data_IF_954106297509
#
_entry.id   IF_954106297509
#
_cell.length_a   1.000
_cell.length_b   1.000
_cell.length_c   1.000
_cell.angle_alpha   90.00
_cell.angle_beta   90.00
_cell.angle_gamma   90.00
#
_symmetry.space_group_name_H-M   'P 1'
#
loop_
_entity.id
_entity.type
_entity.pdbx_description
1 polymer ?
#
# COMPACT_ATOMS: atom_id res chain seq x y z
N UNK A 1 -46.88 52.58 6.76
CA UNK A 1 -47.15 51.36 6.60
C UNK A 1 -45.56 51.31 6.19
N UNK A 2 -45.02 50.95 7.44
CA UNK A 2 -43.29 50.61 7.05
C UNK A 2 -42.87 49.22 7.43
N UNK A 3 -42.67 49.11 6.25
CA UNK A 3 -41.94 47.52 5.99
C UNK A 3 -40.43 47.39 6.10
N UNK A 4 -39.91 46.89 7.01
CA UNK A 4 -38.20 46.37 7.49
C UNK A 4 -38.09 45.11 6.75
N UNK A 5 -36.66 45.30 6.29
CA UNK A 5 -36.02 44.14 5.39
C UNK A 5 -35.66 42.99 6.40
N UNK A 6 -36.14 42.01 6.74
CA UNK A 6 -35.14 41.16 7.54
C UNK A 6 -33.50 40.51 6.73
N UNK A 7 -32.95 40.86 7.90
CA UNK A 7 -31.14 40.19 7.72
C UNK A 7 -31.16 39.20 7.59
N UNK A 8 -30.73 38.41 6.36
CA UNK A 8 -30.86 36.94 6.69
C UNK A 8 -28.98 36.79 6.92
N UNK A 9 -28.86 36.19 8.04
CA UNK A 9 -27.73 35.96 8.33
C UNK A 9 -27.27 34.95 8.12
N UNK A 10 -26.06 34.52 7.03
CA UNK A 10 -25.74 33.16 6.74
C UNK A 10 -24.49 32.53 7.61
N UNK A 11 -24.46 31.96 8.60
CA UNK A 11 -23.25 31.17 9.12
C UNK A 11 -22.61 30.32 8.46
N UNK A 12 -21.38 30.72 7.77
CA UNK A 12 -20.43 29.76 7.48
C UNK A 12 -19.94 29.16 8.17
N UNK A 13 -20.24 27.67 8.69
CA UNK A 13 -19.03 27.39 9.41
C UNK A 13 -17.80 26.81 8.85
N UNK A 14 -17.52 27.78 9.19
CA UNK A 14 -15.40 27.13 8.72
C UNK A 14 -14.99 26.13 10.01
N UNK A 15 -15.11 24.85 9.12
CA UNK A 15 -14.33 23.58 9.90
C UNK A 15 -13.04 23.63 9.85
N UNK A 16 -12.85 24.10 11.42
CA UNK A 16 -10.91 24.43 11.93
C UNK A 16 -10.66 22.63 11.70
N UNK A 17 -9.28 22.81 10.25
CA UNK A 17 -8.61 21.57 9.90
C UNK A 17 -7.55 21.67 11.45
N UNK A 18 -8.29 21.20 12.79
CA UNK A 18 -7.19 21.28 13.93
C UNK A 18 -6.06 20.04 13.36
N UNK A 19 -4.75 21.04 13.15
CA UNK A 19 -3.73 20.31 13.25
C UNK A 19 -3.29 20.09 14.52
N UNK A 20 -3.20 18.61 14.99
CA UNK A 20 -2.78 18.63 16.34
C UNK A 20 -1.79 19.40 17.06
N UNK A 21 -1.95 20.23 17.54
CA UNK A 21 -1.04 21.19 18.42
C UNK A 21 -0.24 19.49 19.66
N UNK A 22 1.22 19.99 19.76
CA UNK A 22 1.78 19.12 20.11
C UNK A 22 1.15 19.24 21.30
N UNK A 23 1.09 18.07 22.46
CA UNK A 23 0.52 17.73 23.53
C UNK A 23 1.85 18.62 24.99
N UNK A 24 1.81 18.22 25.49
CA UNK A 24 2.72 19.57 26.57
C UNK A 24 4.09 18.97 27.19
N UNK A 25 3.57 17.66 26.74
CA UNK A 25 5.22 16.12 27.28
C UNK A 25 5.70 15.91 25.94
N UNK A 26 5.12 16.91 24.42
CA UNK A 26 6.48 16.82 23.44
C UNK A 26 5.95 15.47 22.82
N UNK A 27 5.00 14.30 23.51
CA UNK A 27 4.52 13.26 22.71
C UNK A 27 3.48 13.74 21.36
N UNK A 28 4.08 12.39 20.74
CA UNK A 28 3.40 12.40 19.25
C UNK A 28 2.64 11.97 18.87
N UNK A 29 1.63 11.84 18.29
CA UNK A 29 0.09 11.16 17.93
C UNK A 29 0.70 10.53 16.67
N UNK A 30 0.27 8.80 16.72
CA UNK A 30 1.08 7.86 15.52
C UNK A 30 -0.07 7.14 15.35
N UNK A 31 -0.37 7.28 14.17
CA UNK A 31 -1.67 6.25 13.24
C UNK A 31 -0.92 5.20 12.66
N UNK A 32 -1.32 3.82 12.63
CA UNK A 32 -0.59 2.86 11.96
C UNK A 32 -1.94 1.90 11.75
N UNK A 33 -1.91 1.81 10.35
CA UNK A 33 -2.74 0.52 9.74
C UNK A 33 -2.61 -0.38 9.91
N UNK A 34 -3.42 -1.52 10.49
CA UNK A 34 -3.38 -2.87 10.67
C UNK A 34 -5.08 -3.93 10.13
N UNK A 35 -4.42 -4.84 9.81
CA UNK A 35 -5.50 -5.89 9.42
C UNK A 35 -5.66 -7.19 10.58
N UNK A 36 -6.51 -7.07 11.13
CA UNK A 36 -7.17 -8.53 12.39
C UNK A 36 -7.82 -9.31 11.54
N UNK A 37 -7.13 -10.81 11.45
CA UNK A 37 -8.12 -11.48 10.94
C UNK A 37 -7.89 -12.83 11.89
N UNK A 38 -9.06 -13.90 11.62
CA UNK A 38 -9.62 -14.56 12.41
C UNK A 38 -9.22 -16.02 11.34
N UNK A 39 -9.92 -17.43 12.07
CA UNK A 39 -10.07 -18.55 10.96
C UNK A 39 -10.40 -18.06 9.58
N UNK A 40 -9.79 -19.03 8.34
CA UNK A 40 -9.69 -19.05 7.17
C UNK A 40 -9.55 -17.69 6.58
N UNK A 41 -8.61 -16.78 7.09
CA UNK A 41 -7.75 -15.17 7.07
C UNK A 41 -9.46 -14.14 7.06
N UNK A 42 -10.43 -14.47 8.12
CA UNK A 42 -11.78 -13.76 7.57
C UNK A 42 -11.61 -12.55 8.70
N UNK A 43 -11.61 -10.98 8.07
CA UNK A 43 -11.46 -9.83 8.91
C UNK A 43 -12.26 -9.73 10.08
N UNK A 44 -11.54 -9.56 10.81
CA UNK A 44 -12.25 -9.44 12.44
C UNK A 44 -12.53 -7.67 12.82
N UNK A 45 -13.63 -7.53 12.90
CA UNK A 45 -14.17 -5.99 12.45
C UNK A 45 -14.50 -5.86 13.94
N UNK A 46 -14.72 -6.56 15.13
CA UNK A 46 -15.13 -5.79 16.25
C UNK A 46 -14.35 -5.67 17.34
N UNK A 47 -12.91 -5.16 16.82
CA UNK A 47 -11.93 -5.00 18.02
C UNK A 47 -12.01 -3.88 18.12
N UNK A 48 -11.64 -3.97 20.01
CA UNK A 48 -11.55 -2.89 20.79
C UNK A 48 -10.19 -2.15 21.17
N UNK A 49 -10.07 -0.81 21.78
CA UNK A 49 -8.89 -0.66 22.45
C UNK A 49 -8.43 -1.31 23.41
N UNK A 50 -9.38 -2.13 24.35
CA UNK A 50 -8.67 -3.40 25.42
C UNK A 50 -7.98 -4.40 24.56
N UNK A 51 -8.19 -4.90 23.35
CA UNK A 51 -7.88 -6.01 22.89
C UNK A 51 -6.26 -5.84 21.86
N UNK A 52 -5.92 -4.49 21.61
CA UNK A 52 -5.10 -3.87 21.14
C UNK A 52 -3.56 -3.23 22.39
N UNK A 53 -2.87 -3.84 21.77
CA UNK A 53 -0.97 -4.06 22.60
C UNK A 53 -0.57 -3.04 21.52
N UNK A 54 0.37 -2.25 21.42
CA UNK A 54 1.44 -1.72 20.41
C UNK A 54 2.54 -1.74 21.06
N UNK A 55 3.93 -2.05 20.86
CA UNK A 55 5.17 -2.04 21.40
C UNK A 55 6.00 -1.31 20.09
N UNK A 56 6.67 -0.41 20.79
CA UNK A 56 7.87 0.44 19.85
C UNK A 56 9.44 -0.14 20.86
N UNK A 57 10.31 -0.94 19.76
CA UNK A 57 11.21 -1.42 20.01
C UNK A 57 11.56 -2.21 22.06
N UNK A 58 10.55 -3.31 22.01
CA UNK A 58 9.51 -3.73 23.09
C UNK A 58 9.14 -3.02 24.16
N UNK A 59 8.87 -1.59 23.88
CA UNK A 59 8.43 -0.59 24.94
C UNK A 59 6.87 -0.30 25.24
N UNK A 60 6.15 -1.03 25.47
CA UNK A 60 4.42 -0.86 25.36
C UNK A 60 4.45 0.83 25.15
N UNK A 61 3.77 1.20 24.57
CA UNK A 61 2.69 2.47 23.27
C UNK A 61 1.57 2.34 24.37
N UNK A 62 1.34 3.84 24.56
CA UNK A 62 -0.24 3.93 25.37
C UNK A 62 -1.17 3.84 23.82
N UNK A 63 -2.06 3.06 23.04
CA UNK A 63 -2.88 3.33 22.58
C UNK A 63 -4.02 3.86 23.06
N UNK A 64 -4.80 4.90 22.42
CA UNK A 64 -5.17 5.87 22.57
C UNK A 64 -7.09 5.77 21.36
N UNK A 65 -6.58 5.12 20.57
CA UNK A 65 -7.87 5.18 19.84
C UNK A 65 -7.39 3.47 18.68
N UNK A 66 -8.72 2.67 18.60
CA UNK A 66 -8.51 1.59 17.75
C UNK A 66 -9.83 1.53 17.01
N UNK A 67 -10.07 2.12 15.89
CA UNK A 67 -11.49 2.39 15.06
C UNK A 67 -11.15 1.57 13.49
N UNK A 68 -12.10 1.55 12.72
CA UNK A 68 -12.14 0.98 11.31
C UNK A 68 -11.46 2.05 10.37
N UNK A 69 -10.97 1.40 9.48
CA UNK A 69 -9.71 2.67 8.83
C UNK A 69 -11.19 3.33 7.78
N UNK A 70 -11.12 4.86 8.07
CA UNK A 70 -12.24 6.00 7.09
C UNK A 70 -11.58 6.43 6.47
N UNK A 71 -10.34 6.71 6.69
CA UNK A 71 -9.25 7.61 5.43
C UNK A 71 -9.30 7.16 4.06
N UNK A 72 -9.85 7.91 2.99
CA UNK A 72 -9.23 7.63 1.56
C UNK A 72 -8.57 6.68 1.40
N UNK A 73 -8.40 5.52 0.84
CA UNK A 73 -6.75 4.85 -0.03
C UNK A 73 -6.22 6.11 -1.29
N UNK A 74 -5.11 5.96 -0.93
CA UNK A 74 -4.20 6.28 -2.40
C UNK A 74 -3.31 5.16 -2.66
N UNK A 75 -3.95 4.19 -3.81
CA UNK A 75 -3.82 3.36 -4.78
C UNK A 75 -2.84 3.15 -5.67
N UNK A 76 -1.45 3.35 -5.72
CA UNK A 76 -0.71 3.27 -6.51
C UNK A 76 -0.81 1.48 -7.32
N UNK A 77 -1.22 1.27 -8.26
CA UNK A 77 -1.36 -0.16 -9.07
C UNK A 77 -0.31 0.18 -10.33
N UNK A 78 0.77 -0.75 -9.94
CA UNK A 78 1.85 -0.99 -11.12
C UNK A 78 1.55 -2.74 -11.60
N UNK A 79 1.79 -2.64 -12.83
CA UNK A 79 1.34 -3.94 -13.44
C UNK A 79 2.70 -4.28 -14.11
N UNK A 80 3.50 -5.45 -14.01
CA UNK A 80 4.89 -5.86 -14.73
C UNK A 80 4.38 -7.13 -15.52
N UNK A 81 3.68 -7.29 -16.93
CA UNK A 81 3.41 -8.29 -16.89
C UNK A 81 3.97 -8.74 -18.45
N UNK A 82 5.12 -8.24 -18.91
CA UNK A 82 5.86 -7.89 -19.81
C UNK A 82 4.75 -7.70 -21.44
N UNK A 83 3.97 -6.91 -20.67
CA UNK A 83 3.26 -6.16 -21.90
C UNK A 83 1.85 -7.26 -22.56
N UNK A 84 1.73 -8.50 -21.49
CA UNK A 84 0.52 -9.66 -21.84
C UNK A 84 -0.44 -9.53 -21.80
N UNK A 85 -1.22 -8.76 -20.97
CA UNK A 85 -2.09 -8.04 -20.19
C UNK A 85 -2.71 -9.00 -19.29
N UNK A 86 -2.34 -10.05 -18.57
CA UNK A 86 -2.58 -10.84 -18.02
C UNK A 86 -3.50 -10.55 -16.95
N UNK A 87 -2.93 -9.51 -16.23
CA UNK A 87 -3.64 -8.96 -14.54
C UNK A 87 -4.77 -8.04 -15.17
N UNK A 88 -4.97 -7.70 -16.44
CA UNK A 88 -5.91 -6.47 -16.89
C UNK A 88 -7.25 -6.59 -16.10
N UNK A 89 -7.93 -7.99 -16.46
CA UNK A 89 -9.54 -8.77 -15.41
C UNK A 89 -9.11 -8.06 -14.07
N UNK A 90 -7.96 -8.87 -12.94
CA UNK A 90 -7.83 -8.41 -11.85
C UNK A 90 -7.61 -7.21 -11.49
N UNK A 91 -7.11 -6.28 -12.61
CA UNK A 91 -7.20 -4.86 -12.01
C UNK A 91 -8.21 -4.36 -11.89
N UNK A 92 -8.87 -4.91 -13.27
CA UNK A 92 -10.31 -4.36 -13.58
C UNK A 92 -11.42 -4.62 -11.51
N UNK A 93 -11.39 -5.47 -11.96
CA UNK A 93 -11.97 -6.20 -10.64
C UNK A 93 -11.71 -5.57 -8.79
N UNK A 94 -10.29 -5.28 -9.28
CA UNK A 94 -9.59 -4.67 -7.51
C UNK A 94 -10.30 -2.88 -7.93
N UNK A 95 -10.49 -2.20 -9.14
CA UNK A 95 -10.60 -1.27 -9.07
C UNK A 95 -12.62 -0.78 -8.83
N UNK A 96 -13.19 -1.73 -9.17
CA UNK A 96 -14.84 -1.85 -9.20
C UNK A 96 -14.53 -2.26 -7.38
N UNK A 97 -14.16 -2.94 -6.85
CA UNK A 97 -13.88 -2.47 -5.60
C UNK A 97 -13.58 -2.04 -4.46
N UNK A 98 -12.79 -1.02 -5.03
CA UNK A 98 -12.64 -0.11 -4.26
C UNK A 98 -12.93 1.26 -4.80
N UNK A 99 -14.01 1.33 -5.67
CA UNK A 99 -14.64 2.22 -6.13
C UNK A 99 -15.66 3.44 -4.99
N UNK A 100 -15.17 4.37 -5.10
CA UNK A 100 -16.08 5.49 -4.45
C UNK A 100 -14.94 5.75 -2.73
N UNK A 101 -14.14 5.03 -2.45
CA UNK A 101 -13.10 4.93 -1.42
C UNK A 101 -11.87 4.82 -1.84
N UNK A 102 -11.28 5.22 -2.92
CA UNK A 102 -9.80 5.44 -3.31
C UNK A 102 -9.49 6.09 -4.16
N UNK A 103 -8.39 7.15 -4.19
CA UNK A 103 -7.97 7.43 -5.86
C UNK A 103 -6.90 6.77 -6.43
N UNK A 104 -6.84 5.80 -7.34
CA UNK A 104 -6.13 5.25 -7.40
C UNK A 104 -5.49 5.77 -9.18
N UNK A 105 -3.93 4.93 -8.97
CA UNK A 105 -2.88 5.67 -10.24
C UNK A 105 -2.81 4.28 -10.83
N UNK A 106 -2.07 4.41 -12.27
CA UNK A 106 -2.23 2.81 -12.76
C UNK A 106 -0.64 3.41 -13.31
N UNK A 107 0.15 2.52 -13.50
CA UNK A 107 1.44 2.21 -14.07
C UNK A 107 1.81 0.82 -14.60
N UNK A 108 2.41 1.13 -15.55
CA UNK A 108 2.76 -0.42 -16.48
C UNK A 108 4.32 -0.10 -16.67
N UNK A 109 4.68 -1.45 -16.02
CA UNK A 109 6.31 -1.66 -16.21
C UNK A 109 6.35 -2.56 -17.53
N UNK A 110 7.32 -2.20 -18.68
CA UNK A 110 7.43 -3.05 -20.10
C UNK A 110 8.43 -2.22 -20.89
N UNK A 111 9.76 -2.68 -19.71
CA UNK A 111 10.83 -2.01 -20.13
C UNK A 111 11.11 -1.00 -19.60
N UNK A 112 10.64 0.22 -19.58
CA UNK A 112 10.29 1.12 -18.51
C UNK A 112 9.15 1.73 -18.36
N UNK A 113 9.45 2.09 -17.05
CA UNK A 113 7.61 2.42 -16.12
C UNK A 113 7.17 3.50 -16.90
N UNK A 114 5.89 2.99 -17.05
CA UNK A 114 4.98 4.32 -17.79
C UNK A 114 3.92 4.29 -17.43
N UNK A 115 3.53 5.69 -16.82
CA UNK A 115 2.21 5.99 -16.30
C UNK A 115 1.05 6.23 -16.93
N UNK A 116 0.09 5.08 -17.18
CA UNK A 116 -1.33 5.02 -17.62
C UNK A 116 -2.29 5.87 -16.82
N UNK A 117 -2.10 6.31 -15.82
CA UNK A 117 -3.71 6.96 -14.90
C UNK A 117 -2.90 7.52 -13.91
N UNK A 118 -2.65 8.94 -13.97
CA UNK A 118 -2.43 9.75 -12.19
C UNK A 118 -3.65 9.37 -11.56
N UNK A 119 -2.98 9.83 -10.59
CA UNK A 119 -4.08 9.65 -9.17
C UNK A 119 -5.36 10.30 -9.43
N UNK A 120 -6.95 9.51 -9.17
CA UNK A 120 -7.78 10.30 -9.16
C UNK A 120 -8.87 8.91 -8.60
N UNK A 121 -10.23 9.75 -8.68
CA UNK A 121 -11.33 8.89 -7.99
C UNK A 121 -12.16 9.20 -8.86
N UNK A 122 -12.22 9.22 -10.41
CA UNK A 122 -12.91 8.86 -11.51
C UNK A 122 -12.90 7.55 -12.14
N UNK A 123 -13.36 7.00 -12.18
CA UNK A 123 -13.44 5.16 -12.43
C UNK A 123 -13.50 5.25 -13.74
N UNK A 124 -14.09 6.33 -14.76
CA UNK A 124 -13.96 6.02 -15.97
C UNK A 124 -12.27 6.41 -16.67
N UNK A 125 -11.79 7.05 -16.09
CA UNK A 125 -10.39 7.44 -16.19
C UNK A 125 -9.80 5.93 -15.58
N UNK A 126 -9.90 5.54 -14.54
CA UNK A 126 -9.20 4.33 -14.52
C UNK A 126 -9.39 2.80 -15.29
N UNK A 127 -10.77 2.78 -15.92
CA UNK A 127 -11.23 1.46 -17.01
C UNK A 127 -10.47 2.60 -18.49
N UNK A 128 -10.47 3.52 -18.42
CA UNK A 128 -9.63 3.78 -19.80
C UNK A 128 -8.11 3.77 -19.53
N UNK A 129 -7.51 3.48 -18.05
CA UNK A 129 -6.00 3.27 -17.98
C UNK A 129 -5.96 1.82 -18.45
N UNK A 130 -6.67 1.51 -17.62
CA UNK A 130 -6.53 -0.45 -17.69
C UNK A 130 -6.95 -0.89 -19.10
N UNK A 131 -7.88 -0.15 -19.98
CA UNK A 131 -8.03 -1.20 -21.16
C UNK A 131 -6.91 -0.63 -22.15
N UNK A 132 -5.49 -0.11 -21.68
CA UNK A 132 -4.81 0.06 -22.20
C UNK A 132 -3.47 -1.08 -21.94
N UNK A 133 -3.62 -2.26 -20.92
CA UNK A 133 -2.83 -3.22 -20.59
C UNK A 133 -3.10 -4.00 -21.83
N UNK A 134 -2.23 -4.75 -22.09
CA UNK A 134 -1.69 -5.63 -23.00
C UNK A 134 -1.92 -5.45 -24.39
N UNK A 135 -1.88 -4.07 -24.86
CA UNK A 135 -2.33 -3.31 -25.74
C UNK A 135 -0.51 -3.06 -26.72
N UNK A 136 0.51 -3.37 -25.87
CA UNK A 136 1.46 -3.15 -26.48
C UNK A 136 2.26 -4.81 -26.85
N UNK A 137 3.47 -4.77 -27.80
CA UNK A 137 3.90 -6.14 -27.74
C UNK A 137 4.70 -5.98 -26.42
N UNK A 138 4.93 -7.47 -26.51
CA UNK A 138 5.53 -8.19 -25.30
C UNK A 138 6.92 -7.87 -25.17
N UNK A 139 7.82 -7.40 -24.43
CA UNK A 139 9.33 -7.06 -24.42
C UNK A 139 9.66 -8.96 -24.01
N UNK A 140 10.82 -9.27 -24.42
CA UNK A 140 11.38 -10.47 -23.33
C UNK A 140 12.67 -9.73 -22.58
N UNK A 141 12.94 -8.52 -22.52
CA UNK A 141 13.83 -7.91 -22.07
C UNK A 141 13.74 -7.73 -20.59
N UNK A 142 12.73 -8.15 -19.73
CA UNK A 142 12.48 -7.54 -18.27
C UNK A 142 11.93 -6.69 -18.61
N UNK A 143 11.82 -5.67 -17.11
CA UNK A 143 11.52 -4.51 -16.76
C UNK A 143 12.41 -3.57 -15.00
N UNK A 144 11.61 -2.70 -15.26
CA UNK A 144 11.79 -1.66 -14.07
C UNK A 144 11.13 -1.45 -12.75
N UNK A 145 10.41 -2.64 -12.27
CA UNK A 145 9.57 -2.77 -11.52
C UNK A 145 9.80 -2.01 -10.17
N UNK A 146 11.57 -2.35 -9.80
CA UNK A 146 11.57 -1.35 -8.75
C UNK A 146 11.36 -0.03 -8.80
N UNK A 147 11.94 0.83 -9.75
CA UNK A 147 11.65 2.41 -10.28
C UNK A 147 10.11 1.85 -10.12
N UNK A 148 9.31 1.39 -10.80
CA UNK A 148 7.93 2.05 -10.34
C UNK A 148 7.16 2.37 -9.29
N UNK A 149 7.73 1.17 -8.19
CA UNK A 149 7.79 0.81 -6.49
C UNK A 149 8.65 2.00 -6.04
N UNK A 150 9.69 2.19 -6.30
CA UNK A 150 10.02 4.23 -5.90
C UNK A 150 9.60 4.85 -6.16
N UNK A 151 9.39 5.33 -7.34
CA UNK A 151 8.35 6.41 -8.09
C UNK A 151 7.05 6.14 -7.38
N UNK A 152 6.19 5.38 -7.15
CA UNK A 152 4.90 5.62 -6.21
C UNK A 152 5.26 6.04 -5.05
N UNK A 153 6.18 5.22 -4.24
CA UNK A 153 6.30 5.41 -2.70
C UNK A 153 6.76 7.26 -2.65
N UNK A 154 7.80 8.04 -3.42
CA UNK A 154 8.34 9.20 -3.86
C UNK A 154 6.36 10.33 -3.81
N UNK A 155 5.69 9.41 -4.88
CA UNK A 155 4.32 10.64 -5.43
C UNK A 155 3.74 10.29 -4.49
N UNK A 156 3.50 9.29 -3.31
CA UNK A 156 2.55 9.45 -1.78
C UNK A 156 3.16 10.13 -0.92
N UNK A 157 4.50 10.55 -0.80
CA UNK A 157 5.25 11.39 0.37
C UNK A 157 5.13 13.00 -0.91
N UNK A 158 4.82 13.27 -1.75
CA UNK A 158 4.77 14.23 -2.22
C UNK A 158 2.98 14.64 -2.21
N UNK A 159 2.75 13.66 -1.74
CA UNK A 159 0.67 14.04 -2.00
C UNK A 159 0.37 14.02 -0.43
N UNK A 160 1.29 13.65 0.25
CA UNK A 160 1.02 13.26 1.83
C UNK A 160 -0.20 12.56 2.10
N UNK A 161 -0.15 11.92 1.41
CA UNK A 161 -1.35 10.63 1.15
C UNK A 161 -1.58 10.18 2.61
N UNK A 162 -2.52 10.08 2.94
CA UNK A 162 -3.05 9.67 4.63
C UNK A 162 -2.98 7.56 4.95
N UNK A 163 -3.46 7.67 3.46
CA UNK A 163 -3.30 5.65 3.76
C UNK A 163 -3.07 5.44 1.87
N UNK A 164 -1.49 5.54 2.07
CA UNK A 164 -1.01 4.99 0.96
C UNK A 164 -0.46 3.43 0.89
N UNK A 165 -1.24 2.76 -0.58
CA UNK A 165 -0.79 1.58 -0.95
C UNK A 165 -0.30 1.09 -2.40
N UNK A 166 0.97 0.49 -2.43
CA UNK A 166 1.31 0.49 -3.62
C UNK A 166 0.96 -1.39 -4.18
N UNK A 167 0.46 -2.00 -4.62
CA UNK A 167 -0.26 -2.65 -5.45
C UNK A 167 0.48 -3.28 -6.80
N UNK A 168 1.47 -4.23 -6.39
CA UNK A 168 2.44 -4.67 -7.42
C UNK A 168 2.23 -6.05 -8.25
N UNK A 169 1.58 -5.96 -9.26
CA UNK A 169 0.87 -7.27 -9.66
C UNK A 169 2.47 -7.51 -10.92
N UNK A 170 3.25 -8.71 -10.65
CA UNK A 170 3.98 -8.97 -11.26
C UNK A 170 4.18 -10.61 -12.15
N UNK A 171 4.78 -11.18 -13.27
CA UNK A 171 4.70 -12.09 -13.49
C UNK A 171 6.50 -12.81 -13.27
N UNK A 172 7.28 -11.76 -12.43
CA UNK A 172 8.30 -11.89 -12.79
C UNK A 172 9.25 -11.73 -14.07
N UNK A 173 10.85 -11.53 -13.48
CA UNK A 173 11.46 -11.67 -15.38
C UNK A 173 12.69 -10.68 -14.38
N UNK A 174 13.53 -10.50 -15.70
CA UNK A 174 14.69 -9.72 -14.93
C UNK A 174 14.64 -8.52 -15.18
N UNK A 175 15.30 -7.92 -13.58
CA UNK A 175 15.34 -6.42 -13.19
C UNK A 175 16.21 -5.54 -14.02
N UNK A 176 16.02 -4.73 -14.39
CA UNK A 176 16.86 -3.92 -14.90
C UNK A 176 17.15 -2.29 -14.21
N UNK A 177 16.41 -2.34 -13.18
CA UNK A 177 16.85 -1.37 -12.42
C UNK A 177 18.10 -1.51 -11.77
N UNK A 178 18.72 0.26 -11.60
CA UNK A 178 20.42 0.28 -10.60
C UNK A 178 19.93 0.36 -9.01
N UNK A 179 18.22 0.29 -8.76
CA UNK A 179 18.56 1.11 -7.58
C UNK A 179 18.74 -0.36 -6.15
N UNK A 180 19.04 0.02 -5.72
CA UNK A 180 19.16 -0.92 -4.52
C UNK A 180 18.05 -1.00 -3.64
N UNK A 181 18.12 -2.24 -3.37
CA UNK A 181 16.93 -2.54 -2.64
C UNK A 181 16.36 -1.99 -1.11
N UNK A 182 17.37 -2.20 -0.59
CA UNK A 182 17.46 -0.74 0.90
C UNK A 182 16.92 0.50 0.33
N UNK A 183 17.01 0.98 -0.42
CA UNK A 183 17.03 2.47 -0.90
C UNK A 183 15.31 2.76 -1.28
N UNK A 184 14.89 1.80 -1.94
CA UNK A 184 13.77 1.23 -2.25
C UNK A 184 12.86 0.90 -1.01
N UNK A 185 12.99 0.27 -0.01
CA UNK A 185 12.46 -0.14 1.29
C UNK A 185 12.33 0.98 2.05
N UNK A 186 13.92 1.79 2.17
CA UNK A 186 13.62 2.79 3.13
C UNK A 186 12.58 4.17 1.80
N UNK A 187 12.61 4.05 0.69
CA UNK A 187 11.33 5.25 0.19
C UNK A 187 10.01 4.65 0.56
N UNK A 188 9.72 3.43 0.59
CA UNK A 188 8.05 2.83 1.07
C UNK A 188 7.81 2.97 2.47
N UNK A 189 8.82 2.58 3.62
CA UNK A 189 8.66 3.57 4.95
C UNK A 189 8.76 4.98 4.78
N UNK A 190 9.70 5.70 3.75
CA UNK A 190 9.49 7.14 4.43
C UNK A 190 7.84 7.44 3.73
N UNK A 191 7.53 7.21 2.90
CA UNK A 191 6.24 7.37 2.42
C UNK A 191 5.09 6.23 3.23
N UNK A 192 5.41 5.74 4.25
CA UNK A 192 4.53 5.00 4.64
C UNK A 192 3.44 4.12 3.85
N UNK A 193 3.71 3.57 2.94
CA UNK A 193 3.02 2.99 1.93
C UNK A 193 2.73 1.83 2.22
N UNK A 194 2.04 0.72 1.96
CA UNK A 194 1.77 -0.81 2.29
C UNK A 194 1.84 -1.08 1.43
N UNK A 195 3.01 -1.87 1.04
CA UNK A 195 3.45 -2.99 0.11
C UNK A 195 2.39 -4.02 -0.07
N UNK A 196 1.85 -4.40 -0.93
CA UNK A 196 1.17 -5.67 -1.53
C UNK A 196 1.46 -6.29 -2.98
N UNK A 197 1.89 -7.51 -3.12
CA UNK A 197 2.82 -8.11 -4.15
C UNK A 197 1.92 -9.01 -4.31
N UNK A 198 1.22 -9.33 -5.77
CA UNK A 198 1.10 -10.79 -6.22
C UNK A 198 1.70 -10.80 -7.40
N UNK A 199 2.69 -11.99 -7.19
CA UNK A 199 3.62 -12.90 -7.95
C UNK A 199 2.59 -13.71 -8.82
N UNK A 200 2.95 -13.73 -10.23
CA UNK A 200 2.67 -14.53 -11.15
C UNK A 200 3.61 -15.60 -11.78
N UNK A 201 4.66 -15.68 -11.36
CA UNK A 201 5.45 -16.55 -11.71
C UNK A 201 5.19 -17.52 -12.09
N UNK A 202 5.48 -18.17 -13.73
CA UNK A 202 5.74 -19.43 -13.95
C UNK A 202 7.97 -20.04 -14.11
N UNK A 203 7.05 -21.17 -14.48
CA UNK A 203 8.72 -22.06 -14.02
C UNK A 203 9.22 -21.77 -15.14
N UNK A 204 9.10 -20.89 -16.06
CA UNK A 204 9.81 -20.82 -17.82
C UNK A 204 10.11 -19.27 -17.38
N UNK A 205 9.55 -18.54 -16.35
CA UNK A 205 10.32 -17.11 -16.61
C UNK A 205 11.08 -17.40 -15.17
N UNK A 206 11.10 -17.79 -14.36
CA UNK A 206 12.21 -18.31 -12.68
C UNK A 206 13.23 -18.71 -13.72
N UNK A 207 13.36 -20.30 -14.74
CA UNK A 207 14.72 -20.49 -15.42
C UNK A 207 15.65 -19.68 -15.99
N UNK A 208 14.80 -19.00 -16.78
CA UNK A 208 15.51 -17.69 -18.01
C UNK A 208 15.95 -16.68 -16.59
N UNK A 209 15.52 -16.50 -15.65
CA UNK A 209 15.98 -15.43 -14.72
C UNK A 209 17.00 -16.01 -13.57
N UNK A 210 16.99 -17.54 -13.65
CA UNK A 210 18.22 -17.75 -13.20
C UNK A 210 19.62 -18.34 -14.04
N UNK A 211 19.07 -18.56 -15.42
CA UNK A 211 20.01 -18.70 -16.39
C UNK A 211 20.69 -17.47 -16.76
N UNK A 212 20.57 -16.09 -16.07
CA UNK A 212 20.92 -14.53 -16.23
C UNK A 212 22.60 -14.90 -15.92
N UNK A 213 23.59 -15.03 -16.55
CA UNK A 213 25.04 -14.43 -15.59
C UNK A 213 25.84 -12.99 -15.88
N UNK A 214 24.89 -12.09 -16.36
CA UNK A 214 25.19 -10.92 -15.69
C UNK A 214 25.33 -10.46 -15.10
N UNK A 215 26.20 -9.33 -14.13
CA UNK A 215 26.46 -9.61 -12.54
C UNK A 215 25.33 -8.49 -12.19
N UNK A 216 24.89 -7.40 -13.36
CA UNK A 216 24.17 -6.63 -13.49
C UNK A 216 23.09 -6.73 -12.85
N UNK A 217 22.27 -7.79 -13.55
CA UNK A 217 20.59 -8.46 -13.77
C UNK A 217 21.13 -9.53 -12.46
N UNK A 218 21.68 -9.54 -12.02
CA UNK A 218 21.84 -10.57 -10.92
C UNK A 218 21.73 -9.89 -9.59
N UNK A 219 22.29 -8.56 -9.67
CA UNK A 219 22.12 -7.70 -8.58
C UNK A 219 20.93 -7.36 -8.71
N UNK A 220 20.43 -6.64 -9.98
CA UNK A 220 18.78 -5.92 -10.13
C UNK A 220 17.86 -7.20 -9.80
N UNK A 221 18.17 -8.66 -9.98
CA UNK A 221 17.19 -9.88 -9.93
C UNK A 221 17.00 -9.67 -7.80
N UNK A 222 18.63 -9.27 -7.33
CA UNK A 222 18.35 -9.88 -5.59
C UNK A 222 17.90 -8.82 -4.78
N UNK A 223 18.14 -7.58 -5.53
CA UNK A 223 17.67 -5.93 -4.89
C UNK A 223 15.78 -6.16 -5.45
N UNK A 224 15.53 -7.15 -6.35
CA UNK A 224 13.71 -7.14 -6.21
C UNK A 224 13.25 -7.79 -5.33
N UNK A 225 14.19 -9.50 -5.56
CA UNK A 225 13.90 -9.96 -4.24
C UNK A 225 13.70 -9.74 -2.86
N UNK A 226 14.36 -8.90 -2.13
CA UNK A 226 14.89 -8.15 -1.21
C UNK A 226 13.15 -7.17 -1.16
N UNK A 227 13.43 -6.47 -1.95
CA UNK A 227 11.92 -5.44 -1.84
C UNK A 227 10.79 -6.53 -1.80
N UNK A 228 10.19 -7.58 -2.64
CA UNK A 228 9.13 -8.15 -3.14
C UNK A 228 9.20 -9.19 -1.68
N UNK A 229 10.13 -9.77 -1.05
CA UNK A 229 9.83 -10.45 0.14
C UNK A 229 9.72 -9.67 1.41
N UNK A 230 10.74 -8.57 1.75
CA UNK A 230 10.59 -8.16 3.06
C UNK A 230 10.23 -6.98 2.76
N UNK A 231 9.45 -6.24 1.76
CA UNK A 231 8.71 -4.80 1.78
C UNK A 231 7.41 -5.49 1.86
N UNK A 232 7.14 -6.27 1.83
CA UNK A 232 5.58 -6.51 2.35
C UNK A 232 5.16 -6.54 3.79
N UNK A 233 6.15 -7.06 4.42
CA UNK A 233 6.69 -7.60 5.85
C UNK A 233 6.41 -6.06 6.60
N UNK A 234 7.43 -5.44 5.97
CA UNK A 234 8.14 -4.43 7.31
C UNK A 234 6.91 -3.47 6.58
N UNK A 235 5.98 -3.08 5.60
CA UNK A 235 5.32 -2.58 5.46
C UNK A 235 3.54 -2.03 5.59
N UNK A 236 3.20 -3.83 6.30
CA UNK A 236 2.18 -4.28 6.52
C UNK A 236 0.97 -4.58 5.46
N UNK A 237 1.93 -4.74 4.48
CA UNK A 237 1.19 -5.87 2.90
C UNK A 237 1.27 -6.87 3.05
N UNK A 238 1.02 -7.14 2.00
CA UNK A 238 1.32 -8.88 2.09
C UNK A 238 1.62 -9.49 0.44
N UNK A 239 2.25 -10.40 0.48
CA UNK A 239 3.00 -11.32 -0.90
C UNK A 239 2.12 -11.75 -0.78
N UNK A 240 1.29 -12.36 -2.36
CA UNK A 240 0.90 -13.89 -2.44
C UNK A 240 1.40 -14.04 -3.87
N UNK A 241 1.37 -15.77 -4.12
CA UNK A 241 2.25 -16.18 -4.95
C UNK A 241 1.26 -16.99 -5.49
N UNK A 242 0.81 -16.35 -6.78
CA UNK A 242 -0.53 -17.46 -7.83
C UNK A 242 0.27 -18.53 -8.84
N UNK A 243 -0.42 -19.87 -8.49
CA UNK A 243 -0.08 -20.36 -9.19
C UNK A 243 -0.64 -20.76 -10.09
N UNK A 244 -2.13 -20.47 -10.35
CA UNK A 244 -2.97 -20.58 -11.80
C UNK A 244 -3.88 -19.29 -11.85
N UNK A 245 -3.77 -18.73 -12.84
CA UNK A 245 -4.31 -17.44 -13.72
C UNK A 245 -5.75 -16.98 -12.80
N UNK A 246 -6.76 -18.46 -13.08
CA UNK A 246 -8.30 -18.13 -12.92
C UNK A 246 -8.08 -17.95 -11.49
N UNK A 247 -7.38 -17.93 -10.22
CA UNK A 247 -7.13 -17.21 -8.84
C UNK A 247 -7.10 -15.87 -8.76
N UNK A 248 -6.36 -15.34 -9.87
CA UNK A 248 -5.83 -13.41 -9.38
C UNK A 248 -7.28 -12.90 -9.69
N UNK A 249 -8.32 -13.33 -10.47
CA UNK A 249 -9.69 -12.55 -9.51
C UNK A 249 -9.82 -12.23 -8.08
N UNK A 250 -9.66 -13.40 -7.48
CA UNK A 250 -10.19 -13.85 -5.84
C UNK A 250 -8.80 -13.25 -5.13
N UNK A 251 -7.59 -13.17 -5.57
CA UNK A 251 -7.13 -12.45 -4.74
C UNK A 251 -6.55 -11.19 -4.57
N UNK A 252 -6.90 -10.18 -5.50
CA UNK A 252 -7.38 -9.21 -5.54
C UNK A 252 -8.57 -8.38 -5.15
N UNK A 253 -9.32 -9.43 -5.38
CA UNK A 253 -10.32 -8.92 -4.65
C UNK A 253 -10.28 -9.21 -3.08
N UNK A 254 -9.68 -10.54 -2.47
CA UNK A 254 -9.46 -10.62 -1.27
C UNK A 254 -8.49 -9.39 -0.75
N UNK A 255 -7.30 -8.81 -1.49
CA UNK A 255 -6.64 -7.74 -0.88
C UNK A 255 -7.44 -6.40 -0.94
N UNK A 256 -8.98 -6.27 -1.43
CA UNK A 256 -9.88 -5.09 -1.54
C UNK A 256 -10.31 -5.29 -0.40
N UNK A 257 -10.79 -6.25 -0.32
CA UNK A 257 -11.55 -6.61 1.34
C UNK A 257 -10.59 -6.73 2.70
N UNK A 258 -8.77 -7.36 2.76
CA UNK A 258 -8.51 -6.83 3.56
C UNK A 258 -8.24 -5.69 3.78
N UNK A 259 -8.24 -4.71 2.63
CA UNK A 259 -7.73 -2.84 2.86
C UNK A 259 -8.72 -2.47 3.28
N UNK A 260 -10.07 -2.73 3.11
CA UNK A 260 -11.41 -2.33 3.83
C UNK A 260 -11.96 -2.51 4.75
N UNK A 261 -10.88 -3.90 5.31
CA UNK A 261 -11.39 -4.10 6.72
C UNK A 261 -10.26 -3.72 8.36
N UNK A 262 -9.18 -2.81 7.56
CA UNK A 262 -8.38 -2.27 8.09
C UNK A 262 -8.70 -1.44 9.65
N UNK A 263 -7.65 -1.76 10.30
CA UNK A 263 -8.40 -0.65 11.62
C UNK A 263 -7.15 0.35 11.54
N UNK A 264 -7.48 1.55 11.94
CA UNK A 264 -6.81 2.69 12.46
C UNK A 264 -6.43 3.00 13.50
N UNK A 265 -5.22 2.19 14.24
CA UNK A 265 -4.73 2.31 15.41
C UNK A 265 -3.54 3.44 15.75
N UNK A 266 -4.52 4.06 16.74
CA UNK A 266 -3.95 5.56 17.52
C UNK A 266 -2.99 5.25 18.42
N UNK A 267 -1.62 5.84 18.64
CA UNK A 267 -0.97 5.87 19.94
C UNK A 267 -0.27 7.05 20.68
N UNK A 268 0.65 6.70 21.33
CA UNK A 268 1.29 7.97 21.63
C UNK A 268 2.86 7.66 21.89
N UNK A 269 3.67 8.68 21.04
CA UNK A 269 5.02 8.36 21.09
C UNK A 269 5.68 9.16 22.50
N UNK A 270 6.43 8.74 23.00
CA UNK A 270 7.00 10.07 23.83
C UNK A 270 8.29 10.61 23.36
N UNK A 271 8.45 11.69 23.48
CA UNK A 271 9.99 12.21 22.64
C UNK A 271 10.91 11.61 23.10
N UNK A 272 11.80 11.03 22.22
CA UNK A 272 12.71 9.72 22.25
C UNK A 272 13.92 10.81 21.40
N UNK A 273 15.08 10.31 21.63
CA UNK A 273 16.49 11.13 21.05
C UNK A 273 16.32 10.20 20.18
N UNK A 274 16.19 8.64 19.48
CA UNK A 274 16.01 7.94 18.74
C UNK A 274 14.78 7.57 18.28
N UNK A 275 14.68 7.82 17.03
CA UNK A 275 13.30 7.14 16.55
C UNK A 275 13.28 5.16 16.49
N UNK A 276 12.20 5.04 17.25
CA UNK A 276 12.39 3.30 17.18
C UNK A 276 12.51 2.88 15.81
N UNK A 277 12.78 1.91 16.00
CA UNK A 277 12.87 0.82 13.93
C UNK A 277 11.93 -0.18 13.97
N UNK A 278 11.70 -0.82 15.40
CA UNK A 278 10.73 -1.86 15.14
C UNK A 278 9.17 -1.28 16.07
N UNK A 279 8.72 -1.69 15.18
CA UNK A 279 6.95 -2.10 15.72
C UNK A 279 6.40 -3.23 16.11
N UNK A 280 5.80 -4.07 16.75
CA UNK A 280 4.94 -4.41 17.14
C UNK A 280 3.40 -4.35 17.42
N UNK A 281 2.22 -4.64 17.21
CA UNK A 281 0.96 -4.67 16.96
C UNK A 281 0.40 -6.18 17.51
N UNK A 282 -0.28 -6.68 18.80
CA UNK A 282 -0.78 -7.44 19.19
C UNK A 282 -1.88 -7.46 19.48
N UNK A 283 -2.92 -8.34 19.19
CA UNK A 283 -4.42 -8.69 19.67
C UNK A 283 -4.42 -9.52 20.75
N UNK A 284 -5.19 -9.40 21.71
CA UNK A 284 -5.47 -10.28 22.90
C UNK A 284 -6.62 -11.24 22.73
N UNK A 285 -6.76 -11.54 21.56
CA UNK A 285 -8.04 -12.68 21.22
C UNK A 285 -7.26 -14.10 20.26
N UNK A 286 -7.62 -14.67 20.91
CA UNK A 286 -7.24 -16.66 20.65
C UNK A 286 -8.03 -16.53 19.07
N UNK A 287 -6.99 -16.88 18.36
CA UNK A 287 -7.15 -17.40 17.30
C UNK A 287 -7.17 -16.08 15.87
N UNK A 288 -6.54 -14.91 16.46
CA UNK A 288 -6.58 -13.93 15.71
C UNK A 288 -5.30 -13.67 15.06
N UNK A 289 -5.35 -13.70 14.09
CA UNK A 289 -3.95 -13.16 13.80
C UNK A 289 -3.69 -11.60 13.30
N UNK A 290 -2.83 -11.07 13.46
CA UNK A 290 -2.46 -9.22 12.98
C UNK A 290 -1.57 -8.86 11.94
N UNK A 291 -1.56 -8.10 10.43
CA UNK A 291 -0.93 -7.97 9.51
C UNK A 291 -0.90 -6.31 9.59
N UNK A 292 -0.07 -6.13 10.59
CA UNK A 292 0.53 -4.75 10.46
C UNK A 292 1.70 -4.01 10.21
N UNK A 293 2.71 -3.18 9.88
CA UNK A 293 3.86 -2.94 9.64
C UNK A 293 5.05 -3.52 10.96
N UNK A 294 5.89 -3.84 10.09
CA UNK A 294 7.12 -4.18 11.41
C UNK A 294 7.96 -2.99 11.58
N UNK A 295 7.97 -2.54 10.78
CA UNK A 295 9.27 -1.00 10.83
C UNK A 295 8.30 0.23 11.30
N UNK A 296 9.05 0.30 12.13
CA UNK A 296 8.14 1.78 13.47
C UNK A 296 7.80 3.09 12.21
N UNK A 297 7.09 3.71 12.50
CA UNK A 297 6.65 5.12 11.47
C UNK A 297 7.75 6.19 12.05
N UNK A 298 8.51 6.69 11.15
CA UNK A 298 9.00 7.38 11.10
C UNK A 298 8.62 9.05 12.12
N UNK A 299 7.29 9.49 11.74
CA UNK A 299 6.10 10.55 12.37
C UNK A 299 4.87 9.87 12.56
#
# INVERSE_FOLDING_TARGET
>A
MRTAPLLTVCILAVGAITRGAPDQDGSRTIVVYALATGAQNAPVTDLTLADVTVKEDNRIREVTSVEPASAPLHVAVIVDDNGTGIFRFGVSHFAQSVQGRAEMSLRVVNGQVRTLTEFTSDTRIWLAGISQLGVRPATQDGGQLLEGIADAAKSFAAREARRPVILALTVGGQEHSTLLGRDVLDQIHRSRAALYVLFSGNAAIRSQAAATRSADLLEGNHNLDEVLGDGPKQSGGRRRDIIATQALVTDVQQIATELSAQYAITYRRPAERNVPQRIQITVQRRGVNVVAPTRAPLR
#
